data_IF_547625705880
#
_entry.id   IF_547625705880
#
_cell.length_a   1.000
_cell.length_b   1.000
_cell.length_c   1.000
_cell.angle_alpha   90.00
_cell.angle_beta   90.00
_cell.angle_gamma   90.00
#
_symmetry.space_group_name_H-M   'P 1'
#
loop_
_entity.id
_entity.type
_entity.pdbx_description
1 polymer ?
#
# COMPACT_ATOMS: atom_id res chain seq x y z
N UNK A 1 -8.06 -5.38 3.43
CA UNK A 1 -7.50 -4.71 1.86
C UNK A 1 -8.52 -3.57 2.25
N UNK A 2 -7.80 -2.23 1.20
CA UNK A 2 -8.94 -1.07 0.63
C UNK A 2 -9.64 -1.23 -0.62
N UNK A 3 -10.80 -1.27 -0.09
CA UNK A 3 -11.91 -1.53 -1.57
C UNK A 3 -12.85 -0.35 -2.52
N UNK A 4 -12.10 0.65 -0.99
CA UNK A 4 -13.05 1.82 -1.94
C UNK A 4 -11.48 3.55 -1.77
N UNK A 5 -11.54 4.57 -2.53
CA UNK A 5 -10.68 5.20 -2.56
C UNK A 5 -10.81 5.83 -0.89
N UNK A 6 -9.66 6.09 -0.38
CA UNK A 6 -9.71 6.99 0.91
C UNK A 6 -10.22 8.02 0.62
N UNK A 7 -10.68 9.26 1.75
CA UNK A 7 -11.23 10.48 1.66
C UNK A 7 -9.77 11.41 1.88
N UNK A 8 -10.15 12.69 0.92
CA UNK A 8 -9.50 13.18 0.32
C UNK A 8 -10.26 14.71 0.25
N UNK A 9 -9.71 15.73 1.03
CA UNK A 9 -8.05 15.80 1.84
C UNK A 9 -8.43 15.29 3.28
N UNK A 10 -7.16 14.54 3.58
CA UNK A 10 -6.06 14.66 3.45
C UNK A 10 -5.06 13.59 2.25
N UNK A 11 -5.98 12.63 1.91
CA UNK A 11 -5.22 11.60 1.22
C UNK A 11 -4.94 12.10 -0.23
N UNK A 12 -3.59 12.01 -0.70
CA UNK A 12 -2.85 12.64 -1.77
C UNK A 12 -3.34 11.85 -3.00
N UNK A 13 -3.78 10.21 -3.12
CA UNK A 13 -3.50 9.77 -4.04
C UNK A 13 -4.86 9.37 -4.46
N UNK A 14 -5.16 8.60 -5.95
CA UNK A 14 -6.13 8.89 -6.92
C UNK A 14 -7.29 8.58 -5.32
N UNK A 15 -8.42 9.48 -5.67
CA UNK A 15 -9.66 9.29 -5.35
C UNK A 15 -11.22 9.49 -6.04
N UNK A 16 -10.76 9.20 -7.15
CA UNK A 16 -11.59 8.99 -8.58
C UNK A 16 -12.15 7.40 -7.87
N UNK A 17 -13.54 7.27 -7.76
CA UNK A 17 -13.96 5.63 -7.78
C UNK A 17 -13.66 4.89 -8.90
N UNK A 18 -13.91 5.33 -10.20
CA UNK A 18 -13.92 4.74 -11.71
C UNK A 18 -12.21 4.81 -12.22
N UNK A 19 -11.20 5.18 -11.77
CA UNK A 19 -9.85 4.65 -11.58
C UNK A 19 -8.85 4.71 -10.66
N UNK A 20 -9.54 4.35 -9.53
CA UNK A 20 -9.43 3.84 -8.53
C UNK A 20 -8.69 2.58 -8.57
N UNK A 21 -7.35 2.03 -7.86
CA UNK A 21 -7.16 0.82 -7.84
C UNK A 21 -7.48 0.04 -6.53
N UNK A 22 -7.81 -1.41 -6.16
CA UNK A 22 -8.33 -1.50 -5.01
C UNK A 22 -6.70 -1.98 -4.40
N UNK A 23 -6.36 -1.97 -3.00
CA UNK A 23 -5.39 -2.97 -2.44
C UNK A 23 -5.43 -3.43 -1.14
N UNK A 24 -4.53 -4.52 -0.93
CA UNK A 24 -4.20 -5.07 0.23
C UNK A 24 -3.85 -4.20 1.61
N UNK A 25 -4.17 -4.53 2.58
CA UNK A 25 -4.08 -4.06 3.71
C UNK A 25 -3.85 -4.86 4.56
N UNK A 26 -2.15 -4.88 5.11
CA UNK A 26 -1.98 -6.10 6.44
C UNK A 26 -1.18 -5.40 7.30
N UNK A 27 -1.05 -5.84 8.31
CA UNK A 27 -0.39 -6.11 9.94
C UNK A 27 1.14 -6.60 9.64
N UNK A 28 2.26 -5.52 9.33
CA UNK A 28 3.54 -6.02 9.08
C UNK A 28 3.94 -5.91 9.96
N UNK A 29 4.99 -6.83 11.02
CA UNK A 29 5.61 -6.83 12.06
C UNK A 29 7.06 -6.22 11.41
N UNK A 30 7.70 -5.44 12.34
CA UNK A 30 9.06 -5.06 11.63
C UNK A 30 9.97 -5.82 13.38
N UNK A 31 10.60 -6.67 13.19
CA UNK A 31 10.88 -7.46 14.04
C UNK A 31 11.98 -6.64 15.40
N UNK A 32 11.29 -6.96 16.43
CA UNK A 32 11.59 -6.26 18.07
C UNK A 32 11.33 -4.58 18.08
N UNK A 33 10.32 -4.50 17.11
CA UNK A 33 10.02 -2.76 16.98
C UNK A 33 8.49 -2.88 17.12
N UNK A 34 7.93 -2.48 16.38
CA UNK A 34 6.41 -1.92 15.78
C UNK A 34 5.75 -3.36 15.11
N UNK A 35 4.75 -3.15 15.51
CA UNK A 35 3.31 -3.97 14.11
C UNK A 35 3.00 -2.53 13.57
N UNK A 36 2.72 -2.43 12.13
CA UNK A 36 2.41 -1.41 11.03
C UNK A 36 1.47 -2.03 10.65
N UNK A 37 0.27 -1.11 10.17
CA UNK A 37 -0.56 -1.03 9.46
C UNK A 37 -0.55 -0.53 8.01
N UNK A 38 -0.54 -1.67 6.88
CA UNK A 38 0.62 -0.95 5.92
C UNK A 38 -0.13 -1.70 4.72
N UNK A 39 -0.15 -0.65 3.03
CA UNK A 39 0.02 -1.52 2.13
C UNK A 39 0.09 -2.48 1.38
N UNK A 40 -0.18 -3.11 0.85
CA UNK A 40 0.47 -4.47 0.34
C UNK A 40 0.71 -4.49 -1.27
N UNK A 41 1.71 -5.16 -1.88
CA UNK A 41 1.66 -4.95 -3.23
C UNK A 41 0.94 -6.49 -3.83
N UNK A 42 0.57 -7.45 -3.01
CA UNK A 42 -0.28 -8.06 -3.24
C UNK A 42 -1.73 -8.28 -2.83
N UNK A 43 -2.81 -8.44 -3.47
CA UNK A 43 -3.68 -8.48 -2.80
C UNK A 43 -4.74 -9.87 -2.47
N UNK A 44 -4.17 -11.16 -3.28
CA UNK A 44 -4.68 -12.39 -3.38
C UNK A 44 -4.85 -12.68 -2.49
N UNK A 45 -6.04 -12.86 -1.39
CA UNK A 45 -5.27 -14.10 -0.31
C UNK A 45 -4.88 -15.05 -0.19
N UNK A 46 -4.99 -16.19 -1.69
CA UNK A 46 -4.22 -17.14 -1.17
C UNK A 46 -2.78 -17.47 -1.63
N UNK A 47 -2.54 -16.28 -2.07
CA UNK A 47 -0.90 -16.00 -1.96
C UNK A 47 -0.40 -15.15 -0.85
N UNK A 48 -1.14 -15.07 0.07
CA UNK A 48 -0.88 -14.19 1.23
C UNK A 48 -1.14 -15.34 2.67
N UNK A 49 0.31 -15.43 3.59
CA UNK A 49 0.26 -16.29 4.46
C UNK A 49 0.26 -15.50 6.01
N UNK A 50 0.25 -15.36 7.24
CA UNK A 50 0.60 -14.96 8.06
C UNK A 50 1.76 -15.50 8.43
N UNK A 51 2.71 -14.29 8.71
CA UNK A 51 4.38 -15.21 9.14
C UNK A 51 5.17 -15.01 8.40
N UNK A 52 4.37 -14.76 6.45
CA UNK A 52 5.43 -14.59 5.70
C UNK A 52 6.79 -13.45 5.65
N UNK A 53 7.52 -13.40 4.64
CA UNK A 53 8.35 -12.49 5.11
C UNK A 53 7.97 -11.97 3.96
N UNK A 54 8.15 -10.24 4.61
CA UNK A 54 7.89 -9.04 3.61
C UNK A 54 8.93 -7.99 3.09
N UNK A 55 9.45 -7.10 1.85
CA UNK A 55 10.29 -6.62 1.85
C UNK A 55 9.37 -4.86 1.75
N UNK A 56 9.84 -3.84 2.68
CA UNK A 56 9.49 -2.70 2.04
C UNK A 56 10.06 -2.22 0.62
N UNK A 57 8.89 -1.51 -0.28
CA UNK A 57 8.91 -0.94 -1.56
C UNK A 57 8.34 0.25 -1.75
N UNK A 58 9.26 0.89 -2.62
CA UNK A 58 8.37 2.27 -2.60
C UNK A 58 7.54 1.97 -4.15
N UNK A 59 6.03 2.39 -4.13
CA UNK A 59 5.23 3.08 -5.15
C UNK A 59 4.59 4.22 -5.32
N UNK A 60 4.28 4.03 -6.76
CA UNK A 60 3.44 5.47 -6.96
C UNK A 60 2.34 5.80 -6.49
N UNK A 61 2.29 7.28 -5.91
CA UNK A 61 0.96 7.87 -5.17
C UNK A 61 0.42 8.47 -5.84
N UNK A 62 0.91 9.29 -6.63
CA UNK A 62 0.53 10.85 -7.31
C UNK A 62 1.50 11.39 -8.39
N UNK A 63 1.27 12.60 -9.00
CA UNK A 63 2.08 13.33 -9.31
C UNK A 63 1.56 14.56 -9.35
N UNK A 64 2.71 15.36 -8.49
CA UNK A 64 2.58 16.87 -8.02
C UNK A 64 2.22 17.71 -9.29
N UNK A 65 1.79 18.96 -8.97
CA UNK A 65 1.99 19.88 -9.43
C UNK A 65 2.92 20.74 -10.85
N UNK A 66 4.18 20.58 -9.94
CA UNK A 66 5.63 20.76 -10.87
C UNK A 66 5.82 19.05 -11.76
N UNK A 67 4.86 17.91 -11.95
CA UNK A 67 5.29 16.88 -12.56
C UNK A 67 5.94 15.84 -12.23
N UNK A 68 6.72 16.30 -11.12
CA UNK A 68 7.17 15.03 -9.92
C UNK A 68 6.56 13.52 -9.64
N UNK A 69 6.63 12.62 -10.00
CA UNK A 69 6.66 11.36 -8.92
C UNK A 69 6.28 11.25 -7.50
N UNK A 70 5.55 11.61 -6.80
CA UNK A 70 5.37 11.33 -4.93
C UNK A 70 4.94 9.60 -5.43
N UNK A 71 6.11 9.47 -4.31
CA UNK A 71 5.91 7.39 -3.76
C UNK A 71 5.33 7.58 -2.43
N UNK A 72 4.91 6.33 -2.05
CA UNK A 72 4.65 6.24 -0.56
C UNK A 72 5.44 4.46 -0.55
N UNK A 73 5.22 4.17 0.93
CA UNK A 73 5.50 2.72 0.86
C UNK A 73 4.51 1.67 0.64
N UNK A 74 4.88 0.56 0.50
CA UNK A 74 3.97 -0.99 0.92
C UNK A 74 5.28 -2.07 1.16
N UNK A 75 4.65 -2.76 1.11
CA UNK A 75 5.35 -4.08 1.31
C UNK A 75 4.74 -5.54 -0.11
N UNK A 76 5.98 -6.02 -0.22
CA UNK A 76 6.05 -7.17 -1.14
C UNK A 76 6.74 -8.54 -0.55
N UNK A 77 5.71 -9.33 -1.08
CA UNK A 77 6.54 -10.39 -0.55
C UNK A 77 7.63 -11.03 -0.80
N UNK A 78 8.21 -11.13 -0.04
CA UNK A 78 9.89 -11.87 -0.38
C UNK A 78 9.72 -13.12 -1.30
N UNK A 79 10.00 -13.38 -2.46
CA UNK A 79 9.96 -14.34 -3.38
C UNK A 79 10.80 -15.88 -2.72
#
# INVERSE_FOLDING_TARGET
>A
MQGYPPKSPPYAGNVDPKTFQAFGVGYIELPGQIKIEARLTESDPAKLKIGMEMEMVLVPLNTDEAGNEVVTFAFAPVA
#
